data_IF_445759820421
#
_entry.id   IF_445759820421
#
_cell.length_a   1.000
_cell.length_b   1.000
_cell.length_c   1.000
_cell.angle_alpha   90.00
_cell.angle_beta   90.00
_cell.angle_gamma   90.00
#
_symmetry.space_group_name_H-M   'P 1'
#
loop_
_entity.id
_entity.type
_entity.pdbx_description
1 polymer ?
#
# COMPACT_ATOMS: atom_id res chain seq x y z
N UNK A 1 -27.05 59.91 15.48
CA UNK A 1 -26.85 60.23 14.12
C UNK A 1 -25.27 59.77 13.96
N UNK A 2 -25.09 58.45 13.88
CA UNK A 2 -23.95 57.68 12.86
C UNK A 2 -24.12 56.20 12.73
N UNK A 3 -24.53 56.06 11.81
CA UNK A 3 -25.01 54.80 11.09
C UNK A 3 -23.80 53.15 11.70
N UNK A 4 -25.11 52.09 11.62
CA UNK A 4 -24.56 50.89 12.02
C UNK A 4 -23.36 50.47 10.59
N UNK A 5 -21.79 50.38 10.75
CA UNK A 5 -21.38 50.15 9.34
C UNK A 5 -21.37 48.94 9.24
N UNK A 6 -22.46 47.92 8.57
CA UNK A 6 -22.30 46.53 8.45
C UNK A 6 -20.80 46.30 7.24
N UNK A 7 -19.87 45.88 7.37
CA UNK A 7 -18.82 45.23 6.45
C UNK A 7 -19.48 44.54 5.47
N UNK A 8 -19.56 44.60 4.71
CA UNK A 8 -19.57 44.50 2.94
C UNK A 8 -19.08 43.28 2.65
N UNK A 9 -19.02 42.12 2.94
CA UNK A 9 -18.29 41.54 2.73
C UNK A 9 -19.24 39.78 3.49
N UNK A 10 -20.73 39.39 3.57
CA UNK A 10 -21.17 38.49 3.98
C UNK A 10 -20.89 37.11 2.98
N UNK A 11 -20.35 37.28 2.00
CA UNK A 11 -19.48 36.35 0.90
C UNK A 11 -20.63 34.71 1.27
N UNK A 12 -21.58 34.77 0.59
CA UNK A 12 -22.33 33.17 0.53
C UNK A 12 -21.27 32.35 0.15
N UNK A 13 -21.49 31.85 1.33
CA UNK A 13 -20.72 30.30 0.82
C UNK A 13 -22.04 29.19 0.54
N UNK A 14 -22.24 28.68 -0.81
CA UNK A 14 -23.26 27.80 -1.50
C UNK A 14 -23.15 26.67 -0.94
N UNK A 15 -23.49 25.85 0.05
CA UNK A 15 -22.93 24.27 0.29
C UNK A 15 -23.40 22.96 -0.57
N UNK A 16 -24.27 23.34 -1.85
CA UNK A 16 -24.13 22.44 -2.81
C UNK A 16 -25.09 21.47 -1.64
N UNK A 17 -25.10 20.15 -2.02
CA UNK A 17 -25.25 18.78 -1.33
C UNK A 17 -24.98 18.57 -0.04
N UNK A 18 -23.69 19.41 0.56
CA UNK A 18 -23.74 19.00 2.10
C UNK A 18 -24.18 20.36 2.78
N UNK A 19 -23.31 20.04 4.01
CA UNK A 19 -23.47 21.14 5.39
C UNK A 19 -22.43 21.94 5.07
N UNK A 20 -22.31 23.13 4.95
CA UNK A 20 -21.10 24.25 5.88
C UNK A 20 -21.33 24.46 6.90
N UNK A 21 -20.36 24.24 7.89
CA UNK A 21 -20.18 24.78 8.95
C UNK A 21 -19.34 25.96 9.38
N UNK A 22 -19.66 26.89 9.87
CA UNK A 22 -18.33 28.03 10.05
C UNK A 22 -17.92 28.03 11.75
N UNK A 23 -16.76 27.57 11.51
CA UNK A 23 -15.78 27.23 12.96
C UNK A 23 -15.88 28.84 13.11
N UNK A 24 -16.58 28.92 14.17
CA UNK A 24 -15.54 30.60 14.62
C UNK A 24 -15.33 30.92 15.97
N UNK A 25 -15.01 29.93 16.23
CA UNK A 25 -14.26 29.45 17.46
C UNK A 25 -13.13 29.16 17.56
N UNK A 26 -12.51 29.59 16.77
CA UNK A 26 -10.65 29.23 16.48
C UNK A 26 -10.44 30.36 17.68
N UNK A 27 -9.74 29.60 18.21
CA UNK A 27 -9.16 30.50 20.07
C UNK A 27 -7.86 31.13 18.99
N UNK A 28 -7.50 32.40 19.46
CA UNK A 28 -6.47 33.13 18.76
C UNK A 28 -5.03 32.64 20.04
N UNK A 29 -4.96 32.02 20.67
CA UNK A 29 -4.34 31.19 21.42
C UNK A 29 -3.01 30.40 20.18
N UNK A 30 -1.87 30.68 20.38
CA UNK A 30 -1.03 29.60 19.50
C UNK A 30 -1.09 28.42 19.92
N UNK A 31 -1.77 27.57 19.14
CA UNK A 31 -1.76 26.35 18.90
C UNK A 31 -0.12 25.93 19.36
N UNK A 32 -0.38 25.67 20.42
CA UNK A 32 0.88 24.31 21.03
C UNK A 32 0.81 23.44 20.52
N UNK A 33 1.71 23.68 19.14
CA UNK A 33 2.27 22.28 18.09
C UNK A 33 2.82 21.47 19.30
N UNK A 34 2.51 20.65 20.05
CA UNK A 34 2.68 19.50 20.45
C UNK A 34 3.53 18.93 18.73
N UNK A 35 5.31 19.22 18.49
CA UNK A 35 5.64 18.61 18.33
C UNK A 35 5.75 16.73 18.22
N UNK A 36 4.84 16.40 17.70
CA UNK A 36 4.75 14.78 17.81
C UNK A 36 5.87 14.59 17.28
N UNK A 37 7.01 14.27 18.66
CA UNK A 37 8.13 13.94 18.77
C UNK A 37 7.50 12.31 18.21
N UNK A 38 8.29 11.69 16.57
CA UNK A 38 7.88 10.16 16.26
C UNK A 38 8.58 9.47 17.12
N UNK A 39 8.40 9.21 18.69
CA UNK A 39 9.52 8.84 19.45
C UNK A 39 10.39 7.73 18.63
N UNK A 40 11.40 7.59 19.24
CA UNK A 40 12.84 6.83 18.53
C UNK A 40 11.87 5.85 17.69
N UNK A 41 12.22 5.82 16.28
CA UNK A 41 11.36 5.57 15.46
C UNK A 41 12.14 4.60 15.02
N UNK A 42 11.92 3.10 15.65
CA UNK A 42 12.36 1.85 15.41
C UNK A 42 12.70 1.14 13.97
N UNK A 43 13.67 1.44 13.16
CA UNK A 43 13.78 1.00 11.55
C UNK A 43 14.29 -0.29 11.58
N UNK A 44 13.46 -1.18 10.88
CA UNK A 44 14.50 -2.74 10.45
C UNK A 44 15.40 -2.11 9.70
N UNK A 45 16.64 -3.29 10.27
CA UNK A 45 17.51 -2.70 9.30
C UNK A 45 17.64 -2.99 7.83
N UNK A 46 18.37 -2.81 7.28
CA UNK A 46 19.11 -3.94 6.11
C UNK A 46 18.43 -5.16 5.71
N UNK A 47 19.16 -5.78 6.28
CA UNK A 47 19.23 -7.37 6.55
C UNK A 47 17.38 -7.74 6.51
N UNK A 48 16.72 -7.31 7.48
CA UNK A 48 15.65 -7.83 7.87
C UNK A 48 14.50 -7.05 7.09
N UNK A 49 14.57 -5.81 6.26
CA UNK A 49 13.89 -5.71 5.40
C UNK A 49 13.84 -6.30 4.24
N UNK A 50 15.07 -6.42 3.69
CA UNK A 50 15.50 -7.04 2.44
C UNK A 50 15.19 -9.06 2.73
N UNK A 51 14.66 -9.38 4.21
CA UNK A 51 14.54 -11.13 4.56
C UNK A 51 12.98 -11.28 4.56
N UNK A 52 12.25 -9.76 5.08
CA UNK A 52 10.58 -9.75 4.46
C UNK A 52 10.11 -9.53 3.37
N UNK A 53 10.91 -8.93 2.12
CA UNK A 53 10.55 -8.35 0.80
C UNK A 53 11.15 -9.49 -0.33
N UNK A 54 12.16 -10.21 0.51
CA UNK A 54 12.69 -11.32 -0.28
C UNK A 54 11.88 -12.81 -0.22
N UNK A 55 11.12 -12.71 0.92
CA UNK A 55 10.50 -13.50 1.36
C UNK A 55 9.01 -13.63 0.08
N UNK A 56 8.50 -12.62 0.89
CA UNK A 56 6.73 -12.44 -0.13
C UNK A 56 7.49 -12.87 -1.59
N UNK A 57 8.38 -12.09 -2.13
CA UNK A 57 8.23 -11.73 -3.69
C UNK A 57 8.96 -13.58 -3.72
N UNK A 58 9.71 -14.21 -3.14
CA UNK A 58 10.17 -15.36 -3.58
C UNK A 58 8.87 -16.69 -3.06
N UNK A 59 8.25 -16.15 -2.19
CA UNK A 59 7.03 -17.21 -2.03
C UNK A 59 6.18 -17.06 -3.43
N UNK A 60 6.06 -16.26 -4.19
CA UNK A 60 4.90 -16.12 -4.98
C UNK A 60 5.38 -16.91 -6.14
N UNK A 61 6.69 -16.42 -6.57
CA UNK A 61 7.45 -17.36 -7.32
C UNK A 61 7.18 -18.63 -7.56
N UNK A 62 7.51 -19.15 -6.11
CA UNK A 62 7.35 -20.63 -6.18
C UNK A 62 6.45 -21.26 -6.44
N UNK A 63 5.76 -20.90 -6.20
CA UNK A 63 4.02 -21.77 -6.44
C UNK A 63 3.80 -21.27 -7.86
N UNK A 64 4.22 -20.21 -8.43
CA UNK A 64 3.83 -19.36 -9.51
C UNK A 64 4.65 -20.77 -10.93
N UNK A 65 5.64 -21.16 -10.46
CA UNK A 65 6.62 -21.90 -10.59
C UNK A 65 6.23 -22.80 -11.06
N UNK A 66 5.42 -23.59 -9.73
CA UNK A 66 4.80 -25.16 -9.89
C UNK A 66 3.69 -25.07 -10.85
N UNK A 67 2.67 -24.07 -10.88
CA UNK A 67 1.73 -24.23 -11.76
C UNK A 67 2.36 -23.61 -13.12
N UNK A 68 3.51 -22.98 -13.51
CA UNK A 68 4.13 -22.57 -14.85
C UNK A 68 4.57 -24.03 -15.18
N UNK A 69 4.97 -24.65 -14.55
CA UNK A 69 6.07 -26.34 -14.83
C UNK A 69 4.80 -26.93 -15.25
N UNK A 70 3.61 -27.29 -14.21
CA UNK A 70 2.63 -27.86 -14.95
C UNK A 70 1.93 -27.98 -16.35
N UNK A 71 1.49 -26.52 -16.68
CA UNK A 71 0.51 -26.08 -17.78
C UNK A 71 1.92 -26.08 -18.76
N UNK A 72 2.84 -25.71 -18.61
CA UNK A 72 3.90 -25.06 -19.91
C UNK A 72 4.97 -26.10 -19.93
N UNK A 73 5.26 -26.99 -19.32
CA UNK A 73 6.04 -28.17 -19.48
C UNK A 73 7.26 -27.77 -19.48
N UNK A 74 8.05 -28.38 -20.41
CA UNK A 74 8.98 -27.45 -21.05
C UNK A 74 9.70 -26.00 -21.47
N UNK A 75 8.30 -25.53 -21.47
CA UNK A 75 8.76 -23.90 -21.58
C UNK A 75 8.50 -23.51 -20.54
N UNK A 76 8.42 -23.54 -19.72
CA UNK A 76 8.02 -23.18 -18.21
C UNK A 76 9.23 -22.07 -18.48
N UNK A 77 10.55 -22.60 -18.18
CA UNK A 77 11.36 -21.68 -18.65
C UNK A 77 11.53 -20.05 -19.04
N UNK A 78 10.87 -19.99 -19.87
CA UNK A 78 11.14 -19.11 -21.11
C UNK A 78 9.66 -17.96 -20.29
N UNK A 79 8.69 -18.77 -19.73
CA UNK A 79 7.26 -17.87 -19.38
C UNK A 79 8.15 -17.37 -18.34
N UNK A 80 8.97 -17.82 -17.17
CA UNK A 80 9.70 -17.52 -16.24
C UNK A 80 10.38 -16.80 -16.45
N UNK A 81 11.10 -16.41 -17.46
CA UNK A 81 12.08 -15.90 -17.84
C UNK A 81 11.84 -14.18 -18.18
N UNK A 82 10.67 -14.39 -18.55
CA UNK A 82 9.90 -13.32 -19.20
C UNK A 82 9.19 -12.55 -18.12
N UNK A 83 8.74 -13.15 -17.01
CA UNK A 83 8.16 -12.49 -15.24
C UNK A 83 9.62 -11.88 -14.81
N UNK A 84 10.74 -12.38 -14.56
CA UNK A 84 11.54 -12.08 -14.00
C UNK A 84 11.86 -10.61 -14.66
N UNK A 85 12.18 -10.64 -15.97
CA UNK A 85 12.45 -9.48 -16.82
C UNK A 85 11.61 -8.81 -16.86
N UNK A 86 9.95 -8.45 -16.34
CA UNK A 86 9.58 -7.65 -15.90
C UNK A 86 9.44 -7.02 -14.72
N UNK A 87 9.46 -8.26 -13.97
CA UNK A 87 10.09 -7.67 -12.42
C UNK A 87 11.31 -6.86 -12.10
N UNK A 88 12.31 -6.94 -13.15
CA UNK A 88 13.77 -6.73 -13.34
C UNK A 88 13.56 -5.17 -13.16
N UNK A 89 12.55 -4.57 -14.53
CA UNK A 89 12.13 -3.25 -15.30
C UNK A 89 11.36 -2.66 -14.16
N UNK A 90 10.77 -3.20 -13.10
CA UNK A 90 9.73 -2.50 -11.76
C UNK A 90 11.22 -2.03 -10.60
N UNK A 91 12.25 -2.55 -10.93
CA UNK A 91 12.67 -2.82 -9.88
C UNK A 91 13.50 -1.20 -9.98
N UNK A 92 13.99 -0.66 -10.38
CA UNK A 92 14.36 0.88 -10.77
C UNK A 92 13.25 1.66 -10.64
N UNK A 93 12.08 1.69 -10.66
CA UNK A 93 10.81 2.50 -10.47
C UNK A 93 10.99 2.10 -9.23
N UNK A 94 10.60 1.17 -8.55
CA UNK A 94 11.05 1.28 -6.96
C UNK A 94 11.93 1.67 -6.49
N UNK A 95 13.01 2.17 -6.80
CA UNK A 95 14.35 2.48 -6.13
C UNK A 95 14.13 3.84 -6.37
N UNK A 96 13.60 4.31 -7.40
CA UNK A 96 13.23 6.15 -7.77
C UNK A 96 12.00 6.07 -7.04
N UNK A 97 11.28 5.93 -6.45
CA UNK A 97 9.84 6.28 -5.62
C UNK A 97 10.38 6.12 -4.68
N UNK A 98 10.92 5.05 -3.78
CA UNK A 98 11.27 4.75 -2.58
C UNK A 98 12.22 5.75 -1.99
N UNK A 99 13.15 6.59 -3.04
CA UNK A 99 14.05 7.48 -2.22
C UNK A 99 13.43 9.14 -2.51
N UNK A 100 12.60 9.08 -3.56
CA UNK A 100 11.89 10.41 -3.80
C UNK A 100 11.14 10.74 -2.65
N UNK A 101 10.14 9.47 -1.74
CA UNK A 101 9.05 9.81 -1.25
C UNK A 101 8.84 8.31 0.08
N UNK A 102 10.45 9.10 1.29
CA UNK A 102 10.50 8.09 2.72
C UNK A 102 9.66 8.23 3.52
N UNK A 103 8.39 7.87 3.02
CA UNK A 103 7.14 7.89 3.77
C UNK A 103 6.54 6.77 4.66
N UNK A 104 6.26 6.86 6.16
CA UNK A 104 5.51 5.89 6.63
C UNK A 104 4.28 5.88 5.80
N UNK A 105 4.09 4.73 5.04
CA UNK A 105 3.08 4.35 3.99
C UNK A 105 2.82 3.66 2.96
N UNK A 106 3.99 3.47 2.08
CA UNK A 106 4.60 2.35 1.43
C UNK A 106 3.36 3.16 -0.16
N UNK A 107 3.09 2.33 -0.62
CA UNK A 107 2.34 2.79 -2.13
C UNK A 107 1.43 3.51 -2.03
N UNK A 108 0.51 3.55 -0.51
CA UNK A 108 -0.86 4.05 -0.34
C UNK A 108 -0.36 5.94 -0.26
N UNK A 109 0.44 6.52 0.30
CA UNK A 109 1.49 7.44 0.84
C UNK A 109 1.97 8.43 -0.49
N UNK A 110 2.93 7.22 -1.21
CA UNK A 110 2.87 7.51 -2.50
C UNK A 110 1.32 8.20 -3.70
N UNK A 111 0.59 6.86 -3.49
CA UNK A 111 -0.60 7.79 -4.49
C UNK A 111 -1.12 8.70 -3.77
N UNK A 112 -1.24 8.88 -3.09
CA UNK A 112 -1.99 10.14 -1.86
C UNK A 112 -1.60 11.39 -2.02
N UNK A 113 0.22 11.31 -2.48
CA UNK A 113 0.75 12.12 -2.82
C UNK A 113 0.94 12.79 -4.19
N UNK A 114 0.43 11.34 -5.23
CA UNK A 114 0.26 12.12 -6.58
C UNK A 114 -0.52 12.09 -7.56
N UNK A 115 -1.81 11.31 -6.37
CA UNK A 115 -3.53 11.60 -7.25
C UNK A 115 -4.46 11.74 -6.38
N UNK A 116 -5.91 11.39 -6.38
CA UNK A 116 -6.79 11.92 -6.04
C UNK A 116 -7.17 11.19 -4.61
N UNK A 117 -7.70 11.66 -3.63
CA UNK A 117 -7.90 10.46 -2.50
C UNK A 117 -8.77 9.46 -2.38
N UNK A 118 -9.67 9.69 -3.21
CA UNK A 118 -10.38 8.48 -3.78
C UNK A 118 -9.81 7.35 -4.66
N UNK A 119 -8.68 7.83 -5.56
CA UNK A 119 -8.15 7.14 -6.10
C UNK A 119 -7.35 6.27 -5.62
N UNK A 120 -6.26 6.96 -4.86
CA UNK A 120 -5.67 6.36 -3.76
C UNK A 120 -5.89 5.53 -2.69
N UNK A 121 -7.24 6.00 -1.97
CA UNK A 121 -8.04 4.61 -1.48
C UNK A 121 -8.34 3.43 -2.25
N UNK A 122 -9.44 3.54 -3.50
CA UNK A 122 -9.41 2.30 -4.11
C UNK A 122 -8.15 1.89 -4.43
N UNK A 123 -7.50 2.08 -4.78
CA UNK A 123 -5.95 1.27 -5.19
C UNK A 123 -5.36 0.71 -3.51
N UNK A 124 -5.11 1.41 -2.71
CA UNK A 124 -4.89 0.45 -1.78
C UNK A 124 -5.94 -0.63 -1.45
N UNK A 125 -7.24 -0.34 -1.35
CA UNK A 125 -8.12 -1.18 -0.83
C UNK A 125 -7.84 -2.62 -2.02
N UNK A 126 -8.01 -2.58 -3.50
CA UNK A 126 -7.38 -3.40 -4.33
C UNK A 126 -5.93 -3.79 -3.99
N UNK A 127 -4.79 -3.33 -3.59
CA UNK A 127 -3.45 -3.79 -3.45
C UNK A 127 -3.97 -4.91 -2.19
N UNK A 128 -4.32 -4.41 -0.84
CA UNK A 128 -5.01 -5.29 0.49
C UNK A 128 -5.21 -6.39 -0.08
N UNK A 129 -6.58 -6.71 -1.15
CA UNK A 129 -7.41 -7.57 -1.89
C UNK A 129 -6.84 -8.60 -2.12
N UNK A 130 -6.02 -8.20 -3.39
CA UNK A 130 -4.71 -8.66 -4.02
C UNK A 130 -3.45 -9.60 -3.12
N UNK A 131 -3.35 -8.87 -2.22
CA UNK A 131 -2.33 -9.52 -0.74
C UNK A 131 -3.11 -10.34 -0.23
N UNK A 132 -4.35 -10.87 0.12
CA UNK A 132 -5.25 -11.39 0.85
C UNK A 132 -5.60 -12.96 0.18
N UNK A 133 -6.00 -12.45 -0.81
CA UNK A 133 -6.18 -13.33 -2.07
C UNK A 133 -4.50 -14.18 -2.45
N UNK A 134 -3.76 -13.52 -2.42
CA UNK A 134 -2.32 -14.40 -2.64
C UNK A 134 -2.16 -14.59 -1.42
N UNK A 135 -2.56 -14.55 0.11
CA UNK A 135 -1.77 -15.12 1.03
C UNK A 135 -2.48 -16.80 1.06
N UNK A 136 -4.07 -16.54 0.42
CA UNK A 136 -4.98 -17.92 0.95
C UNK A 136 -4.30 -18.96 -0.02
N UNK A 137 -4.22 -18.18 -1.32
CA UNK A 137 -3.78 -19.44 -2.28
C UNK A 137 -2.33 -19.57 -1.96
N UNK A 138 -1.01 -19.05 -1.08
CA UNK A 138 -0.13 -19.83 -0.87
C UNK A 138 -0.15 -20.42 0.37
N UNK A 139 -1.19 -20.41 1.15
CA UNK A 139 -1.37 -21.35 2.55
C UNK A 139 -1.72 -22.62 1.60
N UNK A 140 -3.02 -22.44 1.20
CA UNK A 140 -3.39 -23.64 0.09
C UNK A 140 -2.05 -24.16 -0.45
N UNK A 141 -0.90 -23.98 -1.20
CA UNK A 141 0.03 -24.69 -2.18
C UNK A 141 0.86 -25.07 -0.98
N UNK A 142 1.58 -24.10 0.19
CA UNK A 142 2.30 -24.63 1.46
C UNK A 142 1.68 -26.03 2.10
N UNK A 143 0.31 -26.00 2.60
CA UNK A 143 -0.38 -27.13 3.02
C UNK A 143 -0.34 -28.92 2.18
N UNK A 144 -0.62 -27.99 0.70
CA UNK A 144 -0.19 -29.51 -0.75
C UNK A 144 1.24 -29.55 -0.61
N UNK A 145 2.47 -29.06 -0.31
CA UNK A 145 3.46 -29.21 0.27
C UNK A 145 3.71 -30.04 1.60
N UNK A 146 2.85 -29.73 2.41
CA UNK A 146 2.88 -30.70 3.81
C UNK A 146 2.48 -31.77 3.49
N UNK A 147 1.20 -31.99 3.27
CA UNK A 147 0.34 -33.28 2.81
C UNK A 147 1.54 -34.01 1.80
N UNK A 148 2.18 -33.93 0.81
CA UNK A 148 3.09 -34.50 0.37
C UNK A 148 4.08 -35.33 1.08
N UNK A 149 4.56 -34.06 1.75
CA UNK A 149 5.94 -34.65 2.60
C UNK A 149 5.79 -35.28 3.92
N UNK A 150 4.04 -35.60 4.41
CA UNK A 150 3.61 -36.65 5.42
C UNK A 150 1.86 -36.58 5.04
N UNK A 151 1.87 -38.06 4.84
CA UNK A 151 0.57 -38.68 4.07
C UNK A 151 -0.56 -38.52 4.60
N UNK A 152 -0.21 -38.53 6.47
CA UNK A 152 -1.23 -38.64 7.69
C UNK A 152 -1.47 -37.37 7.54
N UNK A 153 -1.20 -36.25 7.65
CA UNK A 153 -1.79 -35.17 7.78
C UNK A 153 -3.32 -34.59 6.69
N UNK A 154 -3.83 -34.86 7.58
CA UNK A 154 -5.24 -35.02 6.61
C UNK A 154 -5.33 -33.03 6.26
N UNK A 155 -5.33 -32.85 4.68
CA UNK A 155 -5.64 -31.45 4.25
C UNK A 155 -7.02 -31.50 3.73
N UNK A 156 -7.88 -32.15 4.07
CA UNK A 156 -9.41 -31.97 3.78
C UNK A 156 -10.50 -32.51 4.71
#
# INVERSE_FOLDING_TARGET
MALPSTPLEAAWDFPGRRTAERISDLDTDPVKLTHLDSGVIHKLGVWRSTAICGNDITSSCLYVTAIAAFYAGPYAPIALALVAAVLFLFRNIYAEVGTALPLNGGAYNVLLNTTTKGQASAAACLTILSYIATAVISAHAAMSYAHNLYADLNVF
#
